data_IF_354630595152
#
_entry.id   IF_354630595152
#
_cell.length_a   1.000
_cell.length_b   1.000
_cell.length_c   1.000
_cell.angle_alpha   90.00
_cell.angle_beta   90.00
_cell.angle_gamma   90.00
#
_symmetry.space_group_name_H-M   'P 1'
#
loop_
_entity.id
_entity.type
_entity.pdbx_description
1 polymer ?
#
# COMPACT_ATOMS: atom_id res chain seq x y z
N UNK A 1 -1.83 -0.52 -2.63
CA UNK A 1 -2.20 0.34 -2.37
C UNK A 1 -2.39 1.69 -2.79
N UNK A 2 -3.67 2.43 -2.98
CA UNK A 2 -3.68 3.18 -3.77
C UNK A 2 -4.12 4.62 -3.47
N UNK A 3 -4.05 5.14 -2.15
CA UNK A 3 -4.24 6.52 -1.83
C UNK A 3 -4.09 6.42 -0.22
N UNK A 4 -3.85 7.59 0.14
CA UNK A 4 -3.58 7.94 2.00
C UNK A 4 -4.83 7.38 2.56
N UNK A 5 -6.06 7.25 2.11
CA UNK A 5 -7.07 6.36 2.65
C UNK A 5 -6.96 5.34 3.01
N UNK A 6 -6.57 3.96 2.01
CA UNK A 6 -5.99 2.71 2.08
C UNK A 6 -5.07 2.37 2.73
N UNK A 7 -3.80 3.34 3.13
CA UNK A 7 -3.08 3.57 4.07
C UNK A 7 -3.02 3.64 5.60
N UNK A 8 -4.16 4.38 5.78
CA UNK A 8 -4.89 4.43 6.62
C UNK A 8 -5.29 3.15 7.73
N UNK A 9 -6.80 2.87 6.82
CA UNK A 9 -7.55 1.67 6.96
C UNK A 9 -6.33 0.34 7.27
N UNK A 10 -5.29 0.11 6.59
CA UNK A 10 -4.23 -1.09 6.94
C UNK A 10 -3.16 -0.70 8.08
N UNK A 11 -3.05 0.58 8.14
CA UNK A 11 -2.64 0.93 9.99
C UNK A 11 -3.25 1.04 11.13
N UNK A 12 -4.97 0.91 10.63
CA UNK A 12 -5.69 0.90 11.93
C UNK A 12 -5.48 -0.76 12.01
N UNK A 13 -6.15 -1.12 10.72
CA UNK A 13 -6.33 -3.05 11.01
C UNK A 13 -5.18 -3.49 11.73
N UNK A 14 -3.89 -2.79 11.35
CA UNK A 14 -2.69 -4.02 11.80
C UNK A 14 -2.61 -3.59 13.30
N UNK A 15 -2.49 -2.20 13.62
CA UNK A 15 -2.77 -1.70 15.19
C UNK A 15 -3.56 -2.39 15.87
N UNK A 16 -4.57 -2.34 15.32
CA UNK A 16 -6.04 -3.00 16.58
C UNK A 16 -5.94 -4.93 16.40
N UNK A 17 -4.50 -5.26 15.99
CA UNK A 17 -3.84 -6.70 15.56
C UNK A 17 -2.54 -6.79 16.59
N UNK A 18 -2.53 -5.59 17.15
CA UNK A 18 -0.92 -5.48 17.94
C UNK A 18 0.51 -6.07 16.68
N UNK A 19 -0.09 -5.61 15.26
CA UNK A 19 1.63 -5.76 13.88
C UNK A 19 1.93 -4.61 14.51
N UNK A 20 3.54 -4.48 14.41
CA UNK A 20 4.00 -3.58 14.21
C UNK A 20 4.54 -3.29 12.84
N UNK A 21 4.02 -2.05 12.89
CA UNK A 21 4.27 -1.55 11.23
C UNK A 21 5.29 -0.52 11.36
N UNK A 22 6.49 -1.20 9.76
CA UNK A 22 7.85 -0.25 10.16
C UNK A 22 7.64 0.49 9.10
N UNK A 23 7.10 0.26 8.22
CA UNK A 23 6.61 1.25 7.32
C UNK A 23 5.43 1.21 6.66
N UNK A 24 5.15 2.10 5.62
CA UNK A 24 3.47 1.95 4.94
C UNK A 24 3.68 3.13 4.10
N UNK A 25 4.07 2.82 2.48
CA UNK A 25 3.64 3.80 1.21
C UNK A 25 3.43 3.02 0.67
N UNK A 26 2.81 3.50 -0.79
CA UNK A 26 2.30 3.53 -1.54
C UNK A 26 2.42 2.37 -2.52
N UNK A 27 1.95 0.89 -2.13
CA UNK A 27 2.41 0.04 -2.93
C UNK A 27 3.60 -1.14 -2.00
N UNK A 28 3.80 -0.43 -0.89
CA UNK A 28 4.34 -1.37 -0.17
C UNK A 28 4.52 -1.25 1.40
N UNK A 29 4.19 -2.31 1.89
CA UNK A 29 4.55 -2.38 3.13
C UNK A 29 5.75 -3.09 4.09
N UNK A 30 6.35 -2.57 5.15
CA UNK A 30 7.12 -3.18 5.70
C UNK A 30 7.04 -3.46 7.51
N UNK A 31 6.66 -4.52 7.73
CA UNK A 31 6.31 -5.15 9.07
C UNK A 31 7.21 -5.83 9.78
N UNK A 32 7.39 -5.87 10.96
CA UNK A 32 8.53 -6.83 11.67
C UNK A 32 7.29 -7.98 12.17
N UNK A 33 7.06 -9.26 11.65
CA UNK A 33 6.47 -9.97 11.78
C UNK A 33 7.38 -11.46 11.15
N UNK A 34 6.62 -12.75 12.18
CA UNK A 34 6.92 -14.21 11.40
C UNK A 34 5.77 -14.82 10.50
N UNK A 35 6.40 -15.45 9.91
CA UNK A 35 5.59 -16.33 8.30
C UNK A 35 3.85 -17.08 8.95
N UNK A 36 4.09 -17.63 10.83
CA UNK A 36 3.06 -17.91 11.32
C UNK A 36 1.80 -16.83 11.18
N UNK A 37 2.22 -15.48 11.66
CA UNK A 37 1.58 -14.24 11.31
C UNK A 37 1.03 -13.76 10.09
N UNK A 38 2.54 -13.67 9.27
CA UNK A 38 1.74 -13.49 7.72
C UNK A 38 0.97 -14.43 7.25
N UNK A 39 0.55 -15.77 7.34
CA UNK A 39 -0.32 -16.74 7.09
C UNK A 39 -1.87 -16.13 7.93
N UNK A 40 -1.95 -16.21 8.82
CA UNK A 40 -2.67 -16.69 9.65
C UNK A 40 -3.23 -15.08 10.04
N UNK A 41 -2.79 -13.91 10.01
CA UNK A 41 -3.47 -12.69 10.57
C UNK A 41 -3.09 -11.51 9.50
N UNK A 42 -2.15 -11.26 8.79
CA UNK A 42 -1.62 -10.58 7.51
C UNK A 42 -2.45 -10.50 6.77
N UNK A 43 -2.77 -11.88 5.88
CA UNK A 43 -3.08 -12.11 4.76
C UNK A 43 -4.60 -12.26 4.49
N UNK A 44 -5.36 -12.59 6.11
CA UNK A 44 -6.96 -12.40 5.85
C UNK A 44 -7.19 -10.48 6.61
N UNK A 45 -6.25 -9.93 7.27
CA UNK A 45 -6.39 -8.33 6.99
C UNK A 45 -6.67 -7.97 5.70
N UNK A 46 -5.33 -8.04 5.05
CA UNK A 46 -5.46 -7.28 3.51
C UNK A 46 -6.54 -8.05 2.39
N UNK A 47 -6.99 -9.23 2.63
CA UNK A 47 -7.87 -9.73 1.99
C UNK A 47 -9.20 -8.91 2.12
N UNK A 48 -9.81 -9.17 4.02
CA UNK A 48 -10.99 -8.48 4.36
C UNK A 48 -10.99 -7.06 3.49
N UNK A 49 -9.74 -6.58 3.53
CA UNK A 49 -10.18 -4.99 3.19
C UNK A 49 -10.13 -5.18 1.41
N UNK A 50 -9.90 -5.77 0.66
CA UNK A 50 -10.30 -6.24 -0.65
C UNK A 50 -8.48 -5.27 -1.19
N UNK A 51 -7.32 -6.14 -0.15
CA UNK A 51 -6.19 -5.88 -0.98
C UNK A 51 -5.73 -7.32 -1.24
N UNK A 52 -4.54 -7.32 -1.82
CA UNK A 52 -4.13 -8.66 -1.86
C UNK A 52 -2.30 -8.73 -2.27
N UNK A 53 -1.32 -9.72 -1.64
CA UNK A 53 -0.05 -10.04 -1.31
C UNK A 53 0.12 -10.17 -2.94
N UNK A 54 1.08 -9.23 -3.31
CA UNK A 54 2.01 -9.86 -4.91
C UNK A 54 3.62 -10.78 -4.61
N UNK A 55 2.85 -12.10 -4.91
CA UNK A 55 4.44 -12.69 -4.80
C UNK A 55 5.13 -13.09 -6.00
N UNK A 56 4.53 -12.89 -7.35
CA UNK A 56 5.28 -13.43 -8.43
C UNK A 56 6.31 -11.97 -8.75
N UNK A 57 7.60 -12.44 -9.30
CA UNK A 57 8.03 -10.99 -9.29
C UNK A 57 8.41 -10.12 -10.12
N UNK A 58 7.71 -10.91 -11.71
CA UNK A 58 7.43 -10.17 -12.78
C UNK A 58 5.99 -8.87 -12.36
N UNK A 59 4.82 -9.78 -11.54
CA UNK A 59 4.24 -8.53 -10.94
C UNK A 59 4.88 -7.28 -10.28
N UNK A 60 5.79 -7.93 -9.50
CA UNK A 60 6.34 -6.83 -8.05
C UNK A 60 7.08 -5.93 -8.95
N UNK A 61 7.88 -6.67 -10.30
CA UNK A 61 8.68 -5.29 -10.94
C UNK A 61 7.34 -4.61 -11.81
N UNK A 62 6.50 -4.53 -12.43
CA UNK A 62 5.34 -4.19 -12.86
C UNK A 62 4.95 -2.63 -11.59
N UNK A 63 4.73 -3.11 -10.05
CA UNK A 63 4.41 -2.06 -9.32
C UNK A 63 5.21 -1.47 -9.06
N UNK A 64 5.74 -1.65 -8.80
CA UNK A 64 7.98 -0.84 -8.66
C UNK A 64 7.89 0.02 -9.79
N UNK A 65 7.85 -0.54 -11.05
CA UNK A 65 7.75 0.66 -12.80
C UNK A 65 6.63 1.89 -12.25
N UNK A 66 5.42 1.16 -11.75
CA UNK A 66 4.46 2.31 -11.68
C UNK A 66 4.63 3.22 -10.54
N UNK A 67 5.61 2.89 -9.20
CA UNK A 67 5.76 3.51 -8.27
C UNK A 67 7.00 4.58 -8.78
N UNK A 68 7.72 4.25 -9.69
CA UNK A 68 8.72 5.06 -9.97
C UNK A 68 8.55 6.22 -10.98
N UNK A 69 6.93 5.60 -11.79
CA UNK A 69 6.38 6.33 -12.63
C UNK A 69 5.73 7.39 -11.89
N UNK A 70 5.31 7.16 -10.86
CA UNK A 70 4.36 8.51 -9.90
C UNK A 70 5.43 9.47 -9.37
N UNK A 71 6.59 8.92 -9.25
CA UNK A 71 7.49 9.82 -8.14
C UNK A 71 7.91 10.80 -9.34
N UNK A 72 8.18 10.33 -10.74
CA UNK A 72 8.72 11.01 -11.62
C UNK A 72 7.58 12.03 -12.01
N UNK A 73 6.42 11.72 -12.14
CA UNK A 73 5.12 12.64 -12.55
C UNK A 73 5.31 13.54 -11.45
N UNK A 74 5.17 13.34 -10.24
CA UNK A 74 5.43 14.32 -9.02
C UNK A 74 6.45 15.24 -9.14
N UNK A 75 7.67 15.29 -9.89
CA UNK A 75 8.61 16.23 -10.08
C UNK A 75 8.53 16.92 -11.53
N UNK A 76 7.91 16.37 -12.43
CA UNK A 76 7.55 17.23 -13.63
C UNK A 76 6.48 18.32 -13.37
N UNK A 77 6.90 19.47 -13.78
CA UNK A 77 6.31 20.76 -13.88
C UNK A 77 4.83 20.51 -14.77
N UNK A 78 4.01 19.81 -14.33
CA UNK A 78 2.50 19.71 -14.68
C UNK A 78 1.83 20.40 -14.15
N UNK A 79 1.22 21.27 -14.80
CA UNK A 79 -0.30 22.27 -14.49
C UNK A 79 -1.37 20.97 -14.78
N UNK A 80 -1.41 20.09 -13.63
CA UNK A 80 -2.50 19.14 -13.19
C UNK A 80 -3.87 20.41 -12.66
N UNK A 81 -4.44 20.42 -13.85
CA UNK A 81 -6.33 21.16 -13.12
C UNK A 81 -7.00 20.03 -13.25
N UNK A 82 -6.76 19.80 -11.90
CA UNK A 82 -7.92 18.95 -11.22
C UNK A 82 -9.27 19.73 -11.57
N UNK A 83 -9.99 19.22 -11.94
CA UNK A 83 -11.89 19.95 -11.57
C UNK A 83 -11.74 19.35 -9.85
N UNK A 84 -11.97 21.35 -9.52
CA UNK A 84 -12.47 21.31 -8.50
C UNK A 84 -13.92 20.99 -8.36
N UNK A 85 -14.04 19.72 -8.06
CA UNK A 85 -14.95 18.92 -7.14
C UNK A 85 -15.07 19.03 -5.60
N UNK A 86 -15.52 20.60 -4.83
CA UNK A 86 -16.08 20.23 -4.11
C UNK A 86 -17.62 19.61 -3.82
N UNK A 87 -16.81 18.71 -2.65
CA UNK A 87 -17.90 17.86 -1.73
C UNK A 87 -17.74 17.60 -0.81
#
# INVERSE_FOLDING_TARGET
>A
MVCDRCIKVISDELGDKNIVLLEIELGRLKLDIDDALEKNVLIPILENNGFSLIKSPEKQLVEQIKIELIKLLKKLPLSLSLPMYLI
#
